data_IF_411031848005
#
_entry.id   IF_411031848005
#
_cell.length_a   1.000
_cell.length_b   1.000
_cell.length_c   1.000
_cell.angle_alpha   90.00
_cell.angle_beta   90.00
_cell.angle_gamma   90.00
#
_symmetry.space_group_name_H-M   'P 1'
#
loop_
_entity.id
_entity.type
_entity.pdbx_description
1 polymer ?
#
# COMPACT_ATOMS: atom_id res chain seq x y z
N UNK A 1 5.73 -13.97 -65.95
CA UNK A 1 4.49 -13.60 -66.27
C UNK A 1 3.94 -11.80 -66.84
N UNK A 2 5.52 -11.17 -66.22
CA UNK A 2 5.32 -9.71 -67.04
C UNK A 2 5.65 -9.82 -68.54
N UNK A 3 6.38 -10.52 -69.48
CA UNK A 3 6.84 -11.02 -70.71
C UNK A 3 5.79 -11.17 -71.44
N UNK A 4 4.41 -11.77 -70.76
CA UNK A 4 3.24 -12.76 -71.48
C UNK A 4 2.20 -11.22 -71.69
N UNK A 5 2.27 -10.17 -71.08
CA UNK A 5 1.39 -8.34 -71.35
C UNK A 5 2.32 -7.68 -71.24
N UNK A 6 2.43 -6.87 -72.37
CA UNK A 6 2.26 -5.84 -73.30
C UNK A 6 2.04 -4.75 -72.58
N UNK A 7 2.93 -3.52 -72.17
CA UNK A 7 2.09 -2.89 -72.01
C UNK A 7 1.77 -2.44 -70.54
N UNK A 8 1.88 -3.77 -69.95
CA UNK A 8 0.86 -3.51 -68.30
C UNK A 8 2.36 -3.58 -67.51
N UNK A 9 2.31 -2.76 -65.95
CA UNK A 9 3.30 -2.44 -64.96
C UNK A 9 2.70 -3.88 -63.92
N UNK A 10 3.55 -4.27 -63.08
CA UNK A 10 3.76 -5.26 -62.38
C UNK A 10 4.66 -4.66 -61.16
N UNK A 11 4.30 -5.15 -59.80
CA UNK A 11 5.10 -4.93 -58.86
C UNK A 11 5.44 -6.16 -58.03
N UNK A 12 6.45 -6.11 -58.21
CA UNK A 12 7.05 -7.47 -57.02
C UNK A 12 7.79 -6.74 -55.71
N UNK A 13 7.94 -7.69 -54.87
CA UNK A 13 8.62 -7.57 -54.08
C UNK A 13 9.68 -8.62 -53.99
N UNK A 14 11.12 -8.76 -53.64
CA UNK A 14 11.68 -9.10 -53.82
C UNK A 14 12.89 -8.66 -52.76
N UNK A 15 14.29 -10.26 -52.25
CA UNK A 15 15.26 -9.87 -51.71
C UNK A 15 16.10 -10.08 -52.57
N UNK A 16 17.40 -9.18 -52.85
CA UNK A 16 18.69 -8.86 -53.58
C UNK A 16 19.95 -9.11 -52.78
N UNK A 17 21.04 -9.65 -53.17
CA UNK A 17 21.75 -9.56 -52.87
C UNK A 17 22.37 -8.25 -53.73
N UNK A 18 23.61 -6.98 -52.93
CA UNK A 18 24.35 -6.23 -53.09
C UNK A 18 25.79 -6.73 -53.57
N UNK A 19 26.23 -5.45 -54.40
CA UNK A 19 27.35 -6.07 -54.76
C UNK A 19 28.82 -6.86 -53.54
N UNK A 20 28.05 -6.82 -52.34
CA UNK A 20 29.18 -6.62 -51.20
C UNK A 20 28.58 -7.85 -50.65
N UNK A 21 27.67 -8.58 -51.40
CA UNK A 21 26.63 -10.11 -50.63
C UNK A 21 25.83 -9.37 -49.58
N UNK A 22 24.88 -8.30 -49.16
CA UNK A 22 24.15 -8.00 -48.08
C UNK A 22 23.03 -8.12 -48.78
N UNK A 23 22.03 -8.61 -47.70
CA UNK A 23 21.01 -9.12 -48.66
C UNK A 23 19.40 -7.62 -48.65
N UNK A 24 19.00 -6.92 -50.11
CA UNK A 24 18.63 -5.94 -49.86
C UNK A 24 16.56 -6.22 -50.09
N UNK A 25 16.48 -5.64 -49.60
CA UNK A 25 14.42 -5.81 -49.65
C UNK A 25 14.62 -4.19 -50.73
N UNK A 26 13.79 -5.11 -51.79
CA UNK A 26 13.42 -4.08 -52.91
C UNK A 26 11.85 -4.06 -53.17
N UNK A 27 11.55 -3.19 -53.46
CA UNK A 27 9.97 -3.43 -54.21
C UNK A 27 10.41 -2.83 -55.80
N UNK A 28 9.67 -3.82 -56.04
CA UNK A 28 10.24 -3.51 -58.13
C UNK A 28 9.35 -3.41 -58.90
N UNK A 29 9.19 -2.18 -59.39
CA UNK A 29 8.07 -2.26 -60.62
C UNK A 29 8.52 -2.33 -62.46
N UNK A 30 8.20 -3.49 -62.76
CA UNK A 30 8.70 -3.58 -64.20
C UNK A 30 7.46 -3.23 -64.70
N UNK A 31 7.69 -2.54 -66.43
CA UNK A 31 6.66 -2.34 -67.13
C UNK A 31 7.17 -3.21 -68.96
N UNK A 32 6.43 -3.71 -69.25
CA UNK A 32 6.74 -4.59 -70.58
C UNK A 32 6.72 -3.72 -71.79
N UNK A 33 7.50 -3.33 -72.23
CA UNK A 33 7.21 -2.42 -73.40
C UNK A 33 8.35 -2.59 -74.62
N UNK A 34 8.24 -4.51 -74.80
CA UNK A 34 8.84 -4.96 -76.35
C UNK A 34 8.35 -4.34 -76.88
N UNK A 35 7.19 -4.09 -77.42
CA UNK A 35 6.51 -3.88 -78.92
C UNK A 35 6.53 -2.64 -78.73
N UNK A 36 6.68 -1.47 -77.82
CA UNK A 36 7.23 0.10 -77.94
C UNK A 36 8.42 0.46 -79.07
N UNK A 37 7.92 1.05 -80.54
CA UNK A 37 9.24 0.92 -81.38
C UNK A 37 10.08 2.10 -80.87
N UNK A 38 10.13 2.74 -80.00
CA UNK A 38 11.09 3.20 -79.25
C UNK A 38 11.80 2.60 -78.00
N UNK A 39 11.39 1.71 -77.50
CA UNK A 39 11.96 1.50 -76.12
C UNK A 39 12.15 -0.27 -76.53
N UNK A 40 11.82 -0.62 -77.20
CA UNK A 40 11.73 -2.27 -77.10
C UNK A 40 12.60 -2.89 -76.08
N UNK A 41 11.91 -2.56 -74.92
CA UNK A 41 12.69 -3.25 -73.76
C UNK A 41 11.63 -3.61 -72.71
N UNK A 42 12.35 -4.07 -71.40
CA UNK A 42 11.35 -3.93 -70.05
C UNK A 42 12.07 -2.94 -69.11
N UNK A 43 11.51 -1.42 -69.07
CA UNK A 43 11.22 -0.78 -67.72
C UNK A 43 11.30 -1.20 -66.33
N UNK A 44 12.39 -1.44 -66.19
CA UNK A 44 12.71 -1.90 -64.46
C UNK A 44 13.12 -0.62 -63.74
N UNK A 45 11.69 -0.23 -62.84
CA UNK A 45 12.16 0.37 -61.46
C UNK A 45 12.37 -0.16 -59.86
N UNK A 46 13.83 0.24 -59.57
CA UNK A 46 13.80 -0.66 -58.37
C UNK A 46 13.33 0.46 -57.11
N UNK A 47 13.10 0.16 -56.11
CA UNK A 47 13.23 0.99 -54.57
C UNK A 47 13.56 -0.10 -53.58
N UNK A 48 14.71 0.67 -52.72
CA UNK A 48 15.29 -0.03 -51.97
C UNK A 48 14.30 0.13 -50.38
N UNK A 49 14.04 -0.93 -49.62
CA UNK A 49 13.36 -0.59 -48.84
C UNK A 49 13.56 -1.03 -47.88
N UNK A 50 14.91 -1.81 -47.76
CA UNK A 50 15.61 -2.16 -46.59
C UNK A 50 15.56 -1.37 -45.33
N UNK A 51 15.99 -0.20 -45.32
CA UNK A 51 16.00 0.34 -44.25
C UNK A 51 14.69 0.76 -43.69
N UNK A 52 13.65 1.00 -44.18
CA UNK A 52 11.87 0.69 -44.16
C UNK A 52 11.78 -0.55 -43.58
N UNK A 53 11.37 -1.61 -44.06
CA UNK A 53 11.47 -2.99 -43.33
C UNK A 53 12.07 -3.57 -41.84
N UNK A 54 13.81 -2.63 -42.13
CA UNK A 54 14.20 -3.11 -40.84
C UNK A 54 13.15 -2.49 -39.53
N UNK A 55 13.52 -0.70 -39.52
CA UNK A 55 13.07 0.33 -38.64
C UNK A 55 11.58 -0.49 -38.64
N UNK A 56 10.37 -1.02 -39.38
CA UNK A 56 9.32 -2.09 -38.87
C UNK A 56 9.45 -3.00 -38.24
N UNK A 57 10.54 -3.42 -38.77
CA UNK A 57 10.68 -4.93 -37.53
C UNK A 57 11.42 -4.95 -36.17
N UNK A 58 12.10 -3.34 -36.14
CA UNK A 58 12.24 -3.04 -35.14
C UNK A 58 11.03 -2.83 -34.20
N UNK A 59 10.69 -1.68 -34.35
CA UNK A 59 9.23 -1.25 -33.58
C UNK A 59 8.19 -2.72 -33.43
N UNK A 60 8.25 -3.16 -34.29
CA UNK A 60 7.00 -4.16 -33.92
C UNK A 60 7.62 -5.22 -33.40
N UNK A 61 8.95 -5.56 -33.49
CA UNK A 61 9.47 -5.96 -31.75
C UNK A 61 9.63 -5.27 -30.40
N UNK A 62 9.81 -4.20 -30.75
CA UNK A 62 9.36 -3.22 -29.52
C UNK A 62 7.88 -3.44 -29.03
N UNK A 63 7.27 -3.54 -29.44
CA UNK A 63 5.94 -3.38 -29.08
C UNK A 63 5.28 -4.75 -28.49
N UNK A 64 5.95 -5.94 -29.61
CA UNK A 64 5.23 -7.45 -29.22
C UNK A 64 6.27 -7.67 -27.77
N UNK A 65 7.51 -6.96 -27.50
CA UNK A 65 8.09 -7.16 -25.92
C UNK A 65 7.29 -6.23 -24.62
N UNK A 66 6.28 -5.71 -24.94
CA UNK A 66 5.83 -4.92 -23.99
C UNK A 66 4.92 -5.90 -23.17
N UNK A 67 4.61 -6.19 -21.96
CA UNK A 67 3.71 -6.99 -21.43
C UNK A 67 2.04 -6.21 -21.33
N UNK A 68 1.58 -5.38 -21.70
CA UNK A 68 0.64 -4.77 -22.03
C UNK A 68 0.21 -4.46 -23.48
N UNK A 69 -1.15 -4.53 -23.94
CA UNK A 69 -1.62 -4.17 -25.33
C UNK A 69 -1.71 -2.42 -26.05
N UNK A 70 -1.03 -2.69 -26.54
CA UNK A 70 -1.14 -1.28 -27.42
C UNK A 70 -2.19 -0.72 -28.89
N UNK A 71 -3.21 -0.27 -28.57
CA UNK A 71 -3.79 0.32 -29.82
C UNK A 71 -4.06 1.60 -30.16
N UNK A 72 -4.81 1.90 -31.00
CA UNK A 72 -5.19 2.91 -31.57
C UNK A 72 -6.34 3.26 -32.19
N UNK A 73 -7.06 4.52 -31.75
CA UNK A 73 -8.63 4.67 -32.23
C UNK A 73 -8.61 6.36 -33.14
N UNK A 74 -9.64 6.14 -34.07
CA UNK A 74 -9.33 6.97 -34.79
C UNK A 74 -10.69 7.96 -34.77
N UNK A 75 -10.41 9.01 -33.92
CA UNK A 75 -11.14 10.22 -33.51
C UNK A 75 -11.96 11.00 -34.76
N UNK A 76 -12.93 10.94 -34.93
CA UNK A 76 -13.33 11.85 -36.14
C UNK A 76 -14.17 12.83 -35.26
N UNK A 77 -14.71 14.19 -36.16
CA UNK A 77 -15.41 15.27 -35.47
C UNK A 77 -16.90 14.97 -35.47
N UNK A 78 -17.37 15.31 -34.40
CA UNK A 78 -18.96 15.44 -33.94
C UNK A 78 -19.37 13.76 -33.50
N UNK A 79 -18.27 12.88 -33.71
CA UNK A 79 -18.51 11.50 -32.37
C UNK A 79 -17.96 11.59 -31.35
N UNK A 80 -18.71 10.68 -30.69
CA UNK A 80 -18.23 10.73 -28.91
C UNK A 80 -16.99 9.87 -29.11
N UNK A 81 -15.61 10.47 -28.58
CA UNK A 81 -14.13 9.56 -28.61
C UNK A 81 -14.33 8.63 -27.99
N UNK A 82 -15.02 8.11 -26.91
CA UNK A 82 -15.76 7.30 -26.54
C UNK A 82 -15.62 6.31 -26.97
N UNK A 83 -16.59 5.88 -28.04
CA UNK A 83 -16.55 5.05 -29.06
C UNK A 83 -15.62 5.24 -30.61
N UNK A 84 -14.74 5.58 -31.01
CA UNK A 84 -13.82 6.23 -31.99
C UNK A 84 -13.65 4.52 -32.16
N UNK A 85 -13.83 4.35 -33.70
CA UNK A 85 -13.42 2.87 -34.37
C UNK A 85 -11.94 2.44 -33.98
N UNK A 86 -11.34 1.27 -33.62
CA UNK A 86 -10.23 1.00 -33.76
C UNK A 86 -9.68 1.49 -34.78
N UNK A 87 -8.14 1.47 -35.02
CA UNK A 87 -7.59 1.62 -36.61
C UNK A 87 -6.10 0.56 -36.00
N UNK A 88 -6.14 0.63 -34.72
CA UNK A 88 -5.04 -0.95 -34.39
C UNK A 88 -5.36 -1.84 -33.12
N UNK A 89 -4.73 -2.43 -33.02
CA UNK A 89 -5.10 -3.37 -32.06
C UNK A 89 -4.20 -4.56 -32.12
N UNK A 90 -3.01 -4.49 -31.05
CA UNK A 90 -1.94 -5.34 -31.36
C UNK A 90 -2.71 -6.97 -30.90
N UNK A 91 -2.04 -7.82 -31.86
CA UNK A 91 -3.51 -8.97 -31.58
C UNK A 91 -2.70 -9.81 -30.84
N UNK A 92 -1.49 -10.33 -30.91
CA UNK A 92 -0.94 -11.03 -29.55
C UNK A 92 -1.70 -10.70 -27.98
N UNK A 93 -0.91 -9.06 -27.99
CA UNK A 93 -1.08 -8.54 -26.42
C UNK A 93 -2.48 -8.09 -26.11
N UNK A 94 -3.47 -8.05 -27.18
CA UNK A 94 -4.76 -7.98 -26.95
C UNK A 94 -5.57 -9.27 -26.46
N UNK A 95 -5.02 -10.44 -27.02
CA UNK A 95 -5.42 -11.30 -26.34
C UNK A 95 -5.34 -12.76 -25.42
N UNK A 96 -4.08 -11.62 -24.52
CA UNK A 96 -3.30 -12.09 -23.48
C UNK A 96 -3.95 -10.92 -22.41
N UNK A 97 -4.23 -9.90 -22.67
CA UNK A 97 -4.60 -9.13 -21.65
C UNK A 97 -6.05 -8.64 -21.40
N UNK A 98 -6.62 -9.09 -22.77
CA UNK A 98 -8.36 -9.18 -22.80
C UNK A 98 -8.98 -10.33 -22.83
N UNK A 99 -8.44 -11.41 -23.45
CA UNK A 99 -8.29 -12.49 -23.68
C UNK A 99 -9.48 -12.62 -25.10
N UNK A 100 -9.64 -11.29 -25.78
CA UNK A 100 -10.30 -11.69 -26.83
C UNK A 100 -9.46 -10.95 -28.03
N UNK A 101 -9.99 -11.81 -29.29
CA UNK A 101 -8.86 -11.55 -30.30
C UNK A 101 -8.86 -10.06 -30.88
N UNK A 102 -8.21 -9.56 -31.19
CA UNK A 102 -8.08 -8.22 -31.46
C UNK A 102 -9.08 -7.63 -32.51
N UNK A 103 -9.39 -8.63 -33.46
CA UNK A 103 -10.78 -8.48 -34.68
C UNK A 103 -12.03 -8.03 -34.01
N UNK A 104 -12.07 -8.87 -32.38
CA UNK A 104 -13.34 -8.52 -32.14
C UNK A 104 -13.90 -7.10 -31.62
N UNK A 105 -12.80 -6.38 -31.17
CA UNK A 105 -12.32 -5.01 -30.39
C UNK A 105 -12.30 -4.13 -31.84
N UNK A 106 -11.66 -4.38 -33.26
CA UNK A 106 -12.01 -3.72 -34.46
C UNK A 106 -13.33 -3.62 -35.21
N UNK A 107 -13.96 -4.64 -35.23
CA UNK A 107 -15.28 -5.05 -35.86
C UNK A 107 -16.22 -4.09 -35.23
N UNK A 108 -16.27 -4.23 -33.64
CA UNK A 108 -16.95 -3.39 -33.01
C UNK A 108 -16.74 -2.32 -31.51
N UNK A 109 -16.82 -1.13 -32.03
CA UNK A 109 -16.33 -0.17 -30.95
C UNK A 109 -17.00 -0.07 -29.73
N UNK A 110 -18.44 -0.81 -29.56
CA UNK A 110 -19.35 -1.07 -27.85
C UNK A 110 -18.44 -2.17 -27.53
N UNK A 111 -17.94 -3.06 -28.02
CA UNK A 111 -17.75 -4.62 -27.79
C UNK A 111 -16.85 -4.27 -26.49
N UNK A 112 -15.87 -3.58 -26.76
CA UNK A 112 -15.17 -2.92 -25.35
C UNK A 112 -15.46 -2.58 -24.25
N UNK A 113 -16.34 -1.56 -24.66
CA UNK A 113 -16.97 -1.05 -23.47
C UNK A 113 -18.25 -2.00 -22.44
N UNK A 114 -19.27 -2.80 -23.90
CA UNK A 114 -20.06 -3.85 -23.38
C UNK A 114 -19.15 -5.02 -21.74
N UNK A 115 -17.66 -5.02 -21.98
CA UNK A 115 -16.42 -6.13 -21.40
C UNK A 115 -16.24 -4.86 -19.95
N UNK A 116 -16.60 -3.81 -19.93
CA UNK A 116 -15.97 -3.06 -18.76
C UNK A 116 -17.15 -3.19 -17.27
N UNK A 117 -16.55 -3.36 -16.59
CA UNK A 117 -17.41 -3.41 -15.31
C UNK A 117 -18.40 -2.02 -15.18
N UNK A 118 -20.45 -2.62 -15.42
CA UNK A 118 -20.60 -1.14 -15.56
C UNK A 118 -20.49 -0.39 -14.48
N UNK A 119 -19.77 -0.56 -13.02
CA UNK A 119 -19.76 0.40 -12.14
C UNK A 119 -18.31 1.70 -12.74
N UNK A 120 -17.78 1.28 -13.55
CA UNK A 120 -16.22 1.84 -13.77
C UNK A 120 -16.27 2.18 -15.26
N UNK A 121 -17.41 1.84 -16.29
CA UNK A 121 -17.91 2.63 -17.32
C UNK A 121 -17.88 3.70 -17.72
N UNK A 122 -18.47 4.85 -16.42
CA UNK A 122 -18.05 6.08 -16.97
C UNK A 122 -16.93 6.97 -16.13
N UNK A 123 -16.40 6.03 -15.83
CA UNK A 123 -15.00 6.68 -15.41
C UNK A 123 -14.03 6.46 -16.84
N UNK A 124 -14.16 4.95 -17.39
CA UNK A 124 -12.89 5.01 -18.56
C UNK A 124 -13.45 5.78 -19.89
N UNK A 125 -15.02 5.48 -19.66
CA UNK A 125 -15.80 6.96 -21.19
C UNK A 125 -15.21 8.52 -21.10
N UNK A 126 -15.26 8.60 -19.69
CA UNK A 126 -14.20 10.19 -19.22
C UNK A 126 -13.24 9.99 -19.57
N UNK A 127 -12.39 9.38 -19.15
CA UNK A 127 -10.96 9.07 -19.27
C UNK A 127 -10.56 9.29 -20.50
N UNK A 128 -11.25 9.07 -21.60
CA UNK A 128 -11.00 8.57 -22.94
C UNK A 128 -11.75 10.36 -23.36
N UNK A 129 -12.89 10.85 -22.88
CA UNK A 129 -13.01 12.63 -23.27
C UNK A 129 -12.27 13.31 -22.94
N UNK A 130 -11.60 13.21 -21.89
CA UNK A 130 -10.44 14.11 -21.29
C UNK A 130 -8.92 13.93 -22.25
N UNK A 131 -8.65 12.85 -22.09
CA UNK A 131 -7.28 12.80 -23.06
C UNK A 131 -7.76 13.10 -24.71
N UNK A 132 -8.96 13.41 -25.42
CA UNK A 132 -9.09 13.78 -26.79
C UNK A 132 -9.28 15.77 -25.82
N UNK A 133 -9.88 15.96 -24.87
CA UNK A 133 -9.88 17.58 -24.56
C UNK A 133 -9.05 18.31 -24.43
N UNK A 134 -7.82 17.20 -23.78
CA UNK A 134 -6.51 17.41 -23.61
C UNK A 134 -5.20 16.99 -24.30
N UNK A 135 -4.87 17.42 -25.38
CA UNK A 135 -4.31 16.58 -26.38
C UNK A 135 -2.62 16.83 -25.92
N UNK A 136 -1.78 15.33 -25.96
CA UNK A 136 -0.66 15.75 -25.65
C UNK A 136 -0.68 15.20 -24.00
N UNK A 137 -1.49 15.19 -23.34
CA UNK A 137 -1.66 14.93 -22.08
C UNK A 137 -1.95 13.60 -21.54
N UNK A 138 -1.41 12.74 -20.63
CA UNK A 138 -1.51 11.44 -20.79
C UNK A 138 -2.49 11.30 -19.44
N UNK A 139 -3.85 10.58 -19.73
CA UNK A 139 -4.79 10.55 -18.97
C UNK A 139 -4.52 8.35 -18.72
N UNK A 140 -5.25 8.39 -17.68
CA UNK A 140 -5.24 7.07 -16.51
C UNK A 140 -6.74 7.04 -16.13
N UNK A 141 -7.07 5.81 -16.47
CA UNK A 141 -7.91 4.87 -15.94
C UNK A 141 -7.41 3.32 -15.81
N UNK A 142 -7.91 2.92 -13.98
CA UNK A 142 -7.80 1.73 -13.70
C UNK A 142 -9.01 1.10 -13.40
N UNK A 143 -9.87 0.36 -13.74
CA UNK A 143 -10.75 -0.40 -14.64
C UNK A 143 -11.21 -1.86 -14.41
N UNK A 144 -12.43 -2.72 -13.74
CA UNK A 144 -12.40 -3.97 -14.14
C UNK A 144 -13.42 -4.52 -15.35
N UNK A 145 -12.76 -5.25 -16.18
CA UNK A 145 -13.00 -5.65 -17.29
C UNK A 145 -12.59 -7.15 -17.84
N UNK A 146 -13.94 -7.68 -17.91
CA UNK A 146 -14.50 -9.29 -18.08
C UNK A 146 -13.62 -9.65 -19.00
N UNK A 147 -12.51 -10.78 -18.33
CA UNK A 147 -11.74 -10.92 -19.35
C UNK A 147 -12.41 -12.63 -19.77
N UNK A 148 -12.08 -12.71 -21.68
CA UNK A 148 -12.87 -13.39 -22.39
C UNK A 148 -12.25 -14.95 -22.29
N UNK A 149 -11.26 -15.08 -21.38
CA UNK A 149 -10.81 -16.40 -21.51
C UNK A 149 -10.93 -17.30 -20.18
N UNK A 150 -10.75 -16.15 -19.55
CA UNK A 150 -10.60 -16.27 -17.44
C UNK A 150 -12.14 -16.43 -17.21
N UNK A 151 -13.23 -15.77 -17.84
CA UNK A 151 -14.79 -15.84 -17.39
C UNK A 151 -14.88 -14.82 -16.34
N UNK A 152 -13.86 -14.17 -15.82
CA UNK A 152 -13.65 -13.27 -14.56
C UNK A 152 -13.18 -11.62 -14.88
N UNK A 153 -14.04 -11.14 -13.77
CA UNK A 153 -13.54 -9.52 -13.87
C UNK A 153 -11.79 -9.35 -13.55
N UNK A 154 -11.13 -8.82 -14.73
CA UNK A 154 -9.67 -8.62 -13.98
C UNK A 154 -9.01 -7.45 -14.22
N UNK A 155 -8.44 -6.78 -13.20
CA UNK A 155 -8.18 -4.83 -12.69
C UNK A 155 -7.26 -4.84 -14.14
N UNK A 156 -7.44 -3.84 -15.12
CA UNK A 156 -6.61 -3.06 -15.64
C UNK A 156 -6.31 -1.46 -15.91
N UNK A 157 -5.32 -1.28 -16.34
CA UNK A 157 -4.94 0.08 -16.06
C UNK A 157 -4.61 0.40 -17.82
N UNK A 158 -5.18 1.93 -18.25
CA UNK A 158 -5.06 1.97 -19.22
C UNK A 158 -4.65 3.62 -19.04
N UNK A 159 -3.56 4.01 -19.94
CA UNK A 159 -2.74 4.80 -20.11
C UNK A 159 -3.21 5.26 -21.74
N UNK A 160 -3.73 6.54 -21.80
CA UNK A 160 -4.27 7.23 -23.28
C UNK A 160 -3.38 8.95 -23.42
N UNK A 161 -3.09 9.08 -24.53
CA UNK A 161 -2.77 10.20 -24.99
C UNK A 161 -3.69 10.41 -26.31
N UNK A 162 -3.90 11.53 -26.90
CA UNK A 162 -4.00 11.51 -28.27
C UNK A 162 -3.22 12.51 -29.00
N UNK A 163 -3.31 12.53 -30.04
CA UNK A 163 -2.28 13.35 -31.17
C UNK A 163 -3.68 13.95 -32.06
N UNK A 164 -3.46 15.07 -31.96
CA UNK A 164 -4.52 15.93 -32.52
C UNK A 164 -3.90 16.52 -34.80
N UNK A 165 -2.92 15.97 -34.70
CA UNK A 165 -2.82 16.25 -36.13
C UNK A 165 -2.65 14.69 -36.66
N UNK A 166 -2.68 13.72 -36.54
CA UNK A 166 -2.93 12.34 -36.90
C UNK A 166 -4.74 11.92 -36.21
N UNK A 167 -5.24 12.71 -35.83
CA UNK A 167 -6.71 12.21 -34.87
C UNK A 167 -6.70 10.80 -34.14
N UNK A 168 -4.95 10.75 -34.03
CA UNK A 168 -5.23 9.08 -33.35
C UNK A 168 -5.11 9.03 -31.75
N UNK A 169 -5.83 8.35 -31.26
CA UNK A 169 -5.88 8.44 -29.29
C UNK A 169 -4.91 7.07 -29.43
N UNK A 170 -3.66 7.30 -29.04
CA UNK A 170 -3.02 6.11 -28.40
C UNK A 170 -3.73 5.82 -27.32
N UNK A 171 -3.78 4.45 -27.13
CA UNK A 171 -4.11 3.44 -25.49
C UNK A 171 -3.12 2.40 -25.49
N UNK A 172 -2.28 2.01 -24.21
CA UNK A 172 -1.61 1.13 -23.82
C UNK A 172 -2.60 0.55 -22.25
N UNK A 173 -2.91 -0.65 -22.97
CA UNK A 173 -3.54 -1.15 -21.35
C UNK A 173 -2.62 -2.21 -20.99
N UNK A 174 -2.57 -2.71 -19.42
CA UNK A 174 -1.76 -4.27 -18.96
C UNK A 174 -2.59 -4.04 -17.55
N UNK A 175 -2.14 -5.52 -17.37
CA UNK A 175 -3.13 -6.05 -16.37
C UNK A 175 -2.54 -5.77 -14.80
N UNK A 176 -2.77 -5.44 -13.99
CA UNK A 176 -2.17 -4.48 -12.36
C UNK A 176 -3.45 -5.45 -11.69
N UNK A 177 -3.72 -6.53 -11.46
CA UNK A 177 -3.99 -7.82 -10.24
C UNK A 177 -3.72 -7.76 -9.34
N UNK A 178 -2.09 -7.97 -9.69
CA UNK A 178 -0.74 -7.76 -8.24
C UNK A 178 -0.93 -6.75 -7.71
N UNK A 179 -0.86 -5.46 -8.55
CA UNK A 179 -0.59 -4.40 -8.01
C UNK A 179 -1.98 -4.09 -7.13
N UNK A 180 -3.23 -4.09 -7.41
CA UNK A 180 -4.23 -3.73 -6.72
C UNK A 180 -4.38 -4.79 -5.81
N UNK A 181 -4.39 -5.97 -5.76
CA UNK A 181 -4.31 -7.36 -4.78
C UNK A 181 -2.94 -6.98 -3.45
N UNK A 182 -2.10 -6.50 -3.77
CA UNK A 182 -1.13 -5.81 -2.69
C UNK A 182 -1.61 -4.56 -2.25
N UNK A 183 -2.52 -3.64 -3.02
CA UNK A 183 -2.83 -2.80 -1.98
C UNK A 183 -3.86 -2.51 -0.92
N UNK A 184 -5.08 -3.61 -1.81
CA UNK A 184 -5.96 -4.09 -1.25
C UNK A 184 -5.91 -4.80 0.59
N UNK A 185 -4.84 -5.70 0.10
CA UNK A 185 -4.38 -6.57 1.20
C UNK A 185 -3.57 -5.71 1.95
N UNK A 186 -2.49 -4.61 1.79
CA UNK A 186 -2.05 -3.66 3.04
C UNK A 186 -2.91 -2.99 3.06
N UNK A 187 -3.86 -2.18 2.91
CA UNK A 187 -5.13 -1.32 3.55
C UNK A 187 -5.96 -2.13 4.50
N UNK A 188 -6.32 -3.41 4.04
CA UNK A 188 -7.09 -4.18 5.18
C UNK A 188 -6.17 -4.43 6.14
N UNK A 189 -4.92 -4.90 6.10
CA UNK A 189 -3.67 -5.19 7.30
C UNK A 189 -4.13 -4.17 8.06
N UNK A 190 -3.57 -3.10 7.63
CA UNK A 190 -3.75 -1.83 8.20
C UNK A 190 -4.71 -1.18 8.92
N UNK A 191 -6.05 -1.24 8.53
CA UNK A 191 -7.17 -1.50 8.85
C UNK A 191 -7.52 -2.46 10.16
N UNK A 192 -7.35 -3.80 9.68
CA UNK A 192 -7.42 -4.70 10.67
C UNK A 192 -6.53 -3.92 12.04
N UNK A 193 -5.36 -3.89 11.84
CA UNK A 193 -4.58 -3.32 13.12
C UNK A 193 -4.94 -2.53 13.78
N UNK A 194 -5.32 -1.24 13.53
CA UNK A 194 -5.89 -0.37 14.02
C UNK A 194 -6.88 -0.58 14.76
N UNK A 195 -8.07 -1.53 14.25
CA UNK A 195 -8.88 -2.19 14.65
C UNK A 195 -8.51 -2.78 16.28
N UNK A 196 -8.06 -3.60 15.64
CA UNK A 196 -7.54 -4.64 16.81
C UNK A 196 -6.57 -3.53 17.96
N UNK A 197 -5.87 -2.46 17.86
CA UNK A 197 -4.94 -1.71 18.52
C UNK A 197 -6.33 -1.34 19.23
N UNK A 198 -7.33 -0.48 18.73
CA UNK A 198 -8.38 0.72 19.60
C UNK A 198 -9.38 -0.06 20.21
N UNK A 199 -9.57 -1.39 19.92
CA UNK A 199 -10.48 -1.78 20.71
C UNK A 199 -9.91 -3.02 21.98
N UNK A 200 -8.68 -3.04 22.05
CA UNK A 200 -7.88 -3.94 22.97
C UNK A 200 -8.33 -3.62 24.47
N UNK A 201 -8.56 -3.82 25.55
CA UNK A 201 -8.31 -3.15 26.84
C UNK A 201 -6.99 -3.30 27.46
N UNK A 202 -6.15 -3.09 26.53
CA UNK A 202 -5.01 -2.55 27.04
C UNK A 202 -4.48 -1.63 26.52
N UNK A 203 -3.44 -0.93 27.12
CA UNK A 203 -2.47 0.27 26.76
C UNK A 203 -1.59 -0.47 25.63
N UNK A 204 -1.35 -0.16 24.30
CA UNK A 204 -0.89 -0.09 23.01
C UNK A 204 0.32 1.16 22.77
N UNK A 205 1.16 1.15 22.69
CA UNK A 205 2.16 2.25 22.86
C UNK A 205 3.50 1.79 21.55
N UNK A 206 3.61 2.47 20.52
CA UNK A 206 4.65 2.20 19.99
C UNK A 206 5.77 3.69 19.46
N UNK A 207 6.67 3.24 20.39
CA UNK A 207 7.87 4.68 20.23
C UNK A 207 8.87 4.34 19.60
N UNK A 208 9.19 5.53 18.84
CA UNK A 208 10.81 5.48 18.07
C UNK A 208 11.57 6.52 17.95
N UNK A 209 12.95 6.18 18.22
CA UNK A 209 14.04 6.90 18.07
C UNK A 209 14.09 8.20 16.89
N UNK A 210 13.62 9.18 16.81
CA UNK A 210 13.93 10.17 15.54
C UNK A 210 15.05 10.00 14.83
N UNK A 211 16.19 10.49 15.81
CA UNK A 211 17.81 10.33 15.50
C UNK A 211 17.90 8.47 15.59
N UNK A 212 18.37 7.51 14.61
CA UNK A 212 18.90 6.53 15.22
C UNK A 212 20.35 6.22 15.37
N UNK A 213 20.96 7.27 16.02
CA UNK A 213 22.00 7.63 16.72
C UNK A 213 21.93 8.22 17.73
N UNK A 214 20.77 9.31 17.98
CA UNK A 214 20.49 9.55 19.65
C UNK A 214 19.00 9.16 19.75
N UNK A 215 19.36 7.50 20.44
CA UNK A 215 18.10 6.66 21.03
C UNK A 215 17.21 7.41 22.11
N UNK A 216 17.92 8.62 22.75
CA UNK A 216 17.31 9.43 23.62
C UNK A 216 15.98 10.38 23.32
N UNK A 217 16.37 10.61 21.91
CA UNK A 217 15.68 11.20 21.70
C UNK A 217 14.07 10.45 20.74
N UNK A 218 13.90 9.37 21.69
CA UNK A 218 12.72 8.75 21.35
C UNK A 218 10.91 9.33 21.85
N UNK A 219 10.60 9.30 20.83
CA UNK A 219 9.49 9.48 21.20
C UNK A 219 8.55 8.72 20.63
N UNK A 220 7.11 8.86 21.15
CA UNK A 220 6.06 8.13 21.16
C UNK A 220 5.56 8.28 19.65
N UNK A 221 4.75 7.53 18.21
CA UNK A 221 4.80 7.32 17.04
C UNK A 221 3.19 7.03 17.35
N UNK A 222 2.95 5.90 18.16
CA UNK A 222 1.34 5.94 18.06
C UNK A 222 1.18 5.15 19.90
N UNK A 223 -0.04 5.25 19.83
CA UNK A 223 -0.84 5.03 21.45
C UNK A 223 -2.48 4.61 20.63
N UNK A 224 -2.69 3.44 21.83
CA UNK A 224 -4.14 3.57 21.35
C UNK A 224 -5.20 3.92 22.31
N UNK A 225 -6.66 4.54 21.54
CA UNK A 225 -7.32 4.91 22.51
C UNK A 225 -6.99 4.81 24.05
N UNK A 226 -7.69 3.25 24.59
CA UNK A 226 -6.73 2.69 26.16
C UNK A 226 -5.81 3.67 26.65
N UNK A 227 -4.65 3.69 25.82
CA UNK A 227 -3.48 4.64 26.46
C UNK A 227 -3.73 5.80 26.88
N UNK A 228 -4.58 6.25 25.81
CA UNK A 228 -5.38 7.73 25.67
C UNK A 228 -6.11 8.04 27.23
N UNK A 229 -6.89 6.90 27.54
CA UNK A 229 -8.08 7.18 28.53
C UNK A 229 -7.42 6.66 29.68
N UNK A 230 -6.73 6.06 30.11
CA UNK A 230 -6.16 5.50 30.91
C UNK A 230 -5.05 6.53 31.59
N UNK A 231 -3.85 7.53 30.68
CA UNK A 231 -3.02 8.59 31.12
C UNK A 231 -3.80 9.61 31.31
N UNK A 232 -4.99 9.91 30.65
CA UNK A 232 -5.53 11.42 30.66
C UNK A 232 -4.95 12.34 29.74
N UNK A 233 -4.02 12.25 29.12
CA UNK A 233 -3.18 12.78 27.72
C UNK A 233 -3.78 12.99 26.58
N UNK A 234 -3.65 13.81 25.92
CA UNK A 234 -3.35 13.82 24.24
C UNK A 234 -2.57 13.22 23.67
N UNK A 235 -2.91 12.37 22.30
CA UNK A 235 -1.43 11.91 21.84
C UNK A 235 -0.03 13.22 21.30
N UNK A 236 -0.65 14.32 21.21
CA UNK A 236 -0.28 15.24 20.83
C UNK A 236 0.90 15.76 21.99
N UNK A 237 0.40 15.60 23.29
CA UNK A 237 0.80 15.92 24.86
C UNK A 237 1.29 14.59 25.15
N UNK A 238 1.58 13.33 24.53
CA UNK A 238 2.11 11.99 25.18
C UNK A 238 3.68 12.18 23.61
N UNK A 239 3.04 12.73 22.87
CA UNK A 239 4.68 12.70 22.11
C UNK A 239 5.61 14.15 21.81
N UNK A 240 4.94 15.28 22.74
CA UNK A 240 5.68 16.40 23.54
C UNK A 240 7.08 15.97 23.96
N UNK A 241 7.11 14.92 24.88
CA UNK A 241 8.01 14.66 25.71
C UNK A 241 8.31 12.99 25.74
N UNK A 242 9.74 12.70 26.16
CA UNK A 242 10.20 11.26 26.24
C UNK A 242 9.12 10.81 27.15
N UNK A 243 8.54 9.36 26.17
CA UNK A 243 7.95 8.75 26.92
C UNK A 243 8.23 8.53 28.66
N UNK A 244 9.45 8.19 29.43
CA UNK A 244 9.64 8.21 30.19
C UNK A 244 9.28 9.38 31.21
N UNK A 245 8.98 10.05 30.71
CA UNK A 245 8.56 11.20 31.84
C UNK A 245 6.92 11.31 32.48
N UNK A 246 6.60 10.26 31.53
CA UNK A 246 5.23 9.75 32.29
C UNK A 246 5.27 8.79 33.09
N UNK A 247 6.25 8.28 33.30
CA UNK A 247 7.09 7.07 34.32
C UNK A 247 6.24 8.20 35.26
N UNK A 248 6.13 7.23 36.79
CA UNK A 248 6.79 7.73 37.94
C UNK A 248 8.44 7.38 38.76
N UNK A 249 8.56 9.11 39.06
CA UNK A 249 9.95 9.18 38.89
C UNK A 249 10.65 7.91 39.90
N UNK A 250 10.44 7.12 40.71
CA UNK A 250 10.96 5.91 41.24
C UNK A 250 11.09 5.04 40.34
N UNK A 251 10.45 4.88 39.28
CA UNK A 251 10.99 4.14 38.14
C UNK A 251 11.50 4.17 37.23
N UNK A 252 11.46 5.83 37.00
CA UNK A 252 11.51 6.13 35.77
C UNK A 252 12.97 5.93 35.16
N UNK A 253 14.65 5.36 36.06
CA UNK A 253 16.07 5.11 35.31
C UNK A 253 15.57 3.53 34.66
N UNK A 254 14.90 2.56 35.39
CA UNK A 254 14.93 1.55 35.15
C UNK A 254 14.22 1.11 34.03
N UNK A 255 13.04 1.99 33.56
CA UNK A 255 12.21 1.70 32.44
C UNK A 255 12.80 2.79 31.23
N UNK A 256 13.78 3.69 31.49
CA UNK A 256 14.53 4.09 30.70
C UNK A 256 15.60 3.23 29.99
N UNK A 257 16.44 2.73 30.77
CA UNK A 257 17.42 2.19 30.85
C UNK A 257 17.77 0.83 29.72
N UNK A 258 16.13 -0.24 30.46
CA UNK A 258 15.28 -0.53 29.66
C UNK A 258 14.58 -0.57 28.19
N UNK A 259 14.76 0.42 28.10
CA UNK A 259 13.95 0.89 26.82
C UNK A 259 15.14 1.28 26.11
N UNK A 260 16.19 1.53 26.23
CA UNK A 260 16.93 2.04 25.62
C UNK A 260 17.76 0.73 24.99
N UNK A 261 17.96 -0.16 26.09
CA UNK A 261 18.58 -1.05 25.75
C UNK A 261 17.81 -2.07 24.37
N UNK A 262 16.38 -1.70 24.48
CA UNK A 262 15.78 -2.38 23.62
C UNK A 262 15.68 -2.05 21.71
N UNK A 263 16.13 -0.56 21.99
CA UNK A 263 16.31 -0.20 20.90
C UNK A 263 17.73 -0.36 20.19
N UNK A 264 19.03 -0.93 21.31
CA UNK A 264 20.33 -0.96 20.75
C UNK A 264 20.15 -2.44 20.56
N UNK A 265 19.52 -3.19 20.78
CA UNK A 265 19.10 -4.87 19.98
C UNK A 265 19.38 -5.46 21.43
N UNK A 266 19.60 -4.97 22.94
CA UNK A 266 19.78 -6.17 23.59
C UNK A 266 18.74 -6.59 24.38
N UNK A 267 18.93 -7.93 24.84
CA UNK A 267 17.35 -8.17 25.88
C UNK A 267 17.35 -8.10 27.04
N UNK A 268 16.55 -6.83 27.52
CA UNK A 268 16.42 -6.57 28.93
C UNK A 268 15.26 -7.40 28.77
N UNK A 269 14.73 -7.74 30.30
CA UNK A 269 13.23 -8.27 30.52
C UNK A 269 12.08 -7.51 29.53
N UNK A 270 11.65 -9.15 29.25
CA UNK A 270 10.37 -8.37 28.20
C UNK A 270 9.28 -8.27 28.93
N UNK A 271 8.88 -8.70 30.25
CA UNK A 271 7.74 -8.27 31.38
C UNK A 271 8.22 -7.57 32.27
N UNK A 272 7.18 -6.53 32.99
CA UNK A 272 7.87 -5.90 34.37
C UNK A 272 6.47 -4.65 34.87
N UNK A 273 6.88 -4.69 36.15
CA UNK A 273 5.78 -3.96 36.35
C UNK A 273 6.12 -2.79 36.80
N UNK A 274 5.55 -1.63 36.57
CA UNK A 274 5.69 -0.33 36.61
C UNK A 274 4.93 0.80 37.03
N UNK A 275 4.93 1.85 37.70
CA UNK A 275 3.78 3.06 38.02
C UNK A 275 4.06 4.24 37.03
N UNK A 276 3.24 4.95 36.18
CA UNK A 276 2.66 6.05 35.18
C UNK A 276 2.12 6.69 36.22
N UNK A 277 2.29 8.64 35.96
CA UNK A 277 1.45 9.30 36.16
C UNK A 277 0.67 9.90 34.94
N UNK A 278 -0.95 9.35 35.75
CA UNK A 278 -2.21 10.40 34.55
C UNK A 278 -1.64 11.71 34.78
N UNK A 279 -2.14 12.64 33.65
CA UNK A 279 -2.37 13.97 33.84
C UNK A 279 -2.56 14.50 34.51
N UNK A 280 -3.53 14.09 35.63
CA UNK A 280 -4.36 14.43 37.03
C UNK A 280 -3.09 14.19 37.80
N UNK A 281 -2.04 13.49 38.01
CA UNK A 281 -1.40 13.72 39.23
C UNK A 281 -1.55 12.11 39.73
N UNK A 282 -2.49 11.31 39.17
CA UNK A 282 -2.60 9.73 39.82
C UNK A 282 -1.50 8.88 39.69
N UNK A 283 -1.17 7.76 40.39
CA UNK A 283 -0.38 6.90 40.12
C UNK A 283 -1.38 5.32 39.59
N UNK A 284 -0.49 5.16 38.58
CA UNK A 284 -1.33 3.45 38.14
C UNK A 284 -0.16 2.55 37.97
N UNK A 285 -0.87 1.34 38.51
CA UNK A 285 0.67 0.70 37.83
C UNK A 285 0.08 -0.29 36.73
N UNK A 286 1.07 -0.54 36.25
CA UNK A 286 1.41 -1.27 34.92
C UNK A 286 2.14 -2.65 34.97
N UNK A 287 1.25 -3.61 34.49
CA UNK A 287 1.96 -5.01 33.83
C UNK A 287 2.39 -4.70 32.62
N UNK A 288 3.34 -4.37 32.12
CA UNK A 288 3.76 -3.94 30.68
C UNK A 288 4.85 -5.39 29.87
N UNK A 289 4.32 -5.27 28.91
CA UNK A 289 5.49 -5.85 28.09
C UNK A 289 5.76 -5.24 27.19
N UNK A 290 7.26 -5.68 26.32
CA UNK A 290 7.59 -4.72 25.42
C UNK A 290 8.57 -5.11 24.44
N UNK A 291 8.81 -5.35 23.12
CA UNK A 291 9.56 -5.93 22.00
C UNK A 291 10.00 -5.34 21.30
N UNK A 292 11.31 -5.32 21.00
CA UNK A 292 11.83 -4.43 19.53
C UNK A 292 11.00 -4.95 18.74
N UNK A 293 10.66 -4.10 17.87
CA UNK A 293 9.81 -4.04 16.32
C UNK A 293 10.90 -3.25 15.59
N UNK A 294 11.07 -2.82 14.05
CA UNK A 294 11.83 -2.31 13.04
C UNK A 294 10.27 -1.64 12.66
N UNK A 295 10.11 -0.42 12.48
CA UNK A 295 9.58 0.59 11.75
C UNK A 295 10.12 1.10 10.59
N UNK A 296 9.85 1.24 9.55
CA UNK A 296 10.13 1.53 8.40
C UNK A 296 11.57 2.02 8.43
N UNK A 297 12.41 0.92 8.56
CA UNK A 297 13.41 0.55 8.67
C UNK A 297 14.58 1.15 9.73
N UNK A 298 13.58 1.51 10.65
CA UNK A 298 13.96 2.11 12.25
C UNK A 298 13.69 1.16 13.24
N UNK A 299 14.47 1.21 14.07
CA UNK A 299 14.36 0.57 15.51
C UNK A 299 13.14 1.28 16.39
N UNK A 300 12.48 0.36 16.84
CA UNK A 300 11.08 0.83 17.68
C UNK A 300 10.97 -0.05 18.42
N UNK A 301 10.23 0.28 19.81
CA UNK A 301 9.54 0.09 20.61
C UNK A 301 8.16 -0.55 20.76
N UNK A 302 7.48 -1.35 20.45
CA UNK A 302 5.90 -1.79 20.81
C UNK A 302 5.77 -2.38 22.40
N UNK A 303 5.15 -1.50 22.72
CA UNK A 303 4.73 -1.73 24.52
C UNK A 303 3.35 -1.91 24.40
N UNK A 304 2.87 -3.06 25.46
CA UNK A 304 1.22 -3.56 25.59
C UNK A 304 1.95 -3.48 27.12
N UNK A 305 0.50 -2.62 28.02
CA UNK A 305 -0.15 -2.24 29.22
C UNK A 305 -1.51 -2.54 29.71
N UNK A 306 -1.16 -3.47 31.09
CA UNK A 306 -2.13 -3.51 31.48
C UNK A 306 -2.63 -3.21 32.55
N UNK A 307 -3.41 -2.21 32.99
CA UNK A 307 -3.71 -1.67 33.93
C UNK A 307 -4.01 -2.58 35.65
N UNK A 308 -3.20 -2.46 36.14
CA UNK A 308 -3.39 -4.04 37.27
C UNK A 308 -3.51 -3.15 38.75
N UNK A 309 -4.18 -1.84 38.46
CA UNK A 309 -4.01 -0.88 39.73
C UNK A 309 -5.12 -1.42 41.12
N UNK A 310 -6.15 -1.62 40.75
CA UNK A 310 -7.48 -1.87 41.21
C UNK A 310 -6.65 -3.28 42.06
N UNK A 311 -6.10 -4.44 41.07
CA UNK A 311 -5.54 -5.60 41.90
C UNK A 311 -4.40 -5.62 42.46
N UNK A 312 -3.52 -4.44 42.29
CA UNK A 312 -2.30 -3.81 43.85
C UNK A 312 -3.08 -3.28 44.92
N UNK A 313 -4.15 -2.77 44.24
CA UNK A 313 -4.71 -2.03 45.73
C UNK A 313 -5.23 -3.00 46.53
N UNK A 314 -6.41 -3.88 45.65
CA UNK A 314 -6.90 -5.76 46.80
C UNK A 314 -5.57 -6.08 47.26
N UNK A 315 -4.63 -6.44 46.31
CA UNK A 315 -3.75 -6.70 47.15
C UNK A 315 -3.11 -6.10 48.66
N UNK A 316 -2.84 -5.14 48.56
CA UNK A 316 -2.57 -4.42 49.79
C UNK A 316 -3.40 -3.99 50.76
N UNK A 317 -4.37 -4.55 50.77
CA UNK A 317 -5.61 -4.19 51.49
C UNK A 317 -5.93 -5.06 51.93
N UNK A 318 -5.70 -6.76 51.34
CA UNK A 318 -5.56 -7.88 52.09
C UNK A 318 -4.51 -8.29 52.77
N UNK A 319 -3.41 -8.04 52.36
CA UNK A 319 -2.01 -8.00 53.42
C UNK A 319 -2.32 -7.35 54.55
N UNK A 320 -3.05 -6.22 54.36
CA UNK A 320 -3.15 -5.24 55.61
C UNK A 320 -4.10 -6.04 56.69
N UNK A 321 -4.79 -6.76 55.81
CA UNK A 321 -6.03 -7.49 57.12
C UNK A 321 -5.28 -8.20 57.50
N UNK A 322 -4.63 -9.35 56.95
CA UNK A 322 -3.58 -10.54 57.23
C UNK A 322 -2.89 -9.92 58.12
N UNK A 323 -2.46 -8.69 58.55
CA UNK A 323 -1.22 -8.53 59.19
C UNK A 323 -1.78 -7.89 60.53
N UNK A 324 -3.35 -7.09 60.19
CA UNK A 324 -3.98 -6.90 61.49
C UNK A 324 -4.48 -8.25 62.53
N UNK A 325 -4.84 -8.85 61.33
CA UNK A 325 -5.43 -10.43 61.99
C UNK A 325 -4.47 -10.82 62.82
N UNK A 326 -3.37 -11.02 62.43
CA UNK A 326 -1.96 -11.48 62.52
C UNK A 326 -1.53 -11.27 63.91
N UNK A 327 -1.23 -9.37 64.19
CA UNK A 327 -1.44 -8.78 65.72
C UNK A 327 -2.36 -8.81 66.10
N UNK A 328 -3.42 -9.10 66.10
CA UNK A 328 -4.87 -9.39 66.83
C UNK A 328 -4.84 -10.86 68.00
N UNK A 329 -4.44 -11.74 67.10
CA UNK A 329 -4.01 -12.72 67.24
C UNK A 329 -3.02 -13.41 68.39
N UNK A 330 -1.91 -12.79 68.24
CA UNK A 330 -0.56 -12.58 69.29
C UNK A 330 -0.64 -11.72 70.50
N UNK A 331 -2.13 -10.81 70.44
CA UNK A 331 -2.05 -10.12 71.52
C UNK A 331 -2.85 -11.08 73.10
N UNK A 332 -2.33 -11.12 74.33
CA UNK A 332 -2.08 -11.54 75.44
C UNK A 332 -3.36 -11.01 75.99
N UNK A 333 -3.78 -9.95 76.19
CA UNK A 333 -4.96 -8.86 76.88
C UNK A 333 -5.51 -8.27 75.85
N UNK A 334 -6.38 -7.58 76.25
CA UNK A 334 -7.86 -6.49 75.51
C UNK A 334 -7.22 -5.23 74.75
N UNK A 335 -6.16 -4.87 76.26
CA UNK A 335 -5.86 -3.26 75.58
C UNK A 335 -4.39 -3.88 74.48
N UNK A 336 -3.92 -4.46 74.72
CA UNK A 336 -2.73 -4.77 73.56
C UNK A 336 -3.27 -5.11 72.28
N UNK A 337 -4.21 -6.37 72.33
CA UNK A 337 -5.48 -6.24 70.72
C UNK A 337 -5.61 -4.97 70.56
N UNK A 338 -6.17 -4.05 70.95
CA UNK A 338 -6.42 -2.93 70.93
C UNK A 338 -5.61 -1.74 70.06
N UNK A 339 -4.84 -1.54 71.10
CA UNK A 339 -3.08 -0.90 70.30
C UNK A 339 -2.54 -1.44 69.45
N UNK A 340 -2.60 -3.06 69.11
CA UNK A 340 -1.83 -3.26 67.80
C UNK A 340 -2.90 -3.23 66.48
N UNK A 341 -4.38 -3.26 66.91
CA UNK A 341 -5.47 -2.81 66.09
C UNK A 341 -5.21 -1.40 65.68
N UNK A 342 -5.23 -0.62 66.36
CA UNK A 342 -5.26 0.53 66.24
C UNK A 342 -3.57 1.39 65.41
N UNK A 343 -2.25 0.51 65.81
CA UNK A 343 -1.31 1.31 65.31
C UNK A 343 -1.61 0.03 63.52
N UNK A 344 -2.36 -0.86 63.56
CA UNK A 344 -1.81 -1.55 62.49
C UNK A 344 -3.07 -0.82 61.11
N UNK A 345 -4.40 0.25 61.63
CA UNK A 345 -5.27 0.84 61.02
C UNK A 345 -4.91 2.57 60.92
N UNK A 346 -3.66 2.92 61.78
CA UNK A 346 -3.03 4.13 61.57
C UNK A 346 -1.78 3.71 60.48
N UNK A 347 -1.59 2.32 59.96
CA UNK A 347 -0.02 2.23 59.18
C UNK A 347 -1.21 2.00 57.62
N UNK A 348 -2.26 1.40 57.79
CA UNK A 348 -3.10 1.05 56.67
C UNK A 348 -3.87 2.25 55.76
N UNK A 349 -4.20 3.61 56.56
CA UNK A 349 -4.69 4.84 56.30
C UNK A 349 -3.71 5.71 55.96
N UNK A 350 -2.26 5.71 56.76
CA UNK A 350 -1.30 6.33 56.51
C UNK A 350 -1.92 7.57 57.73
N UNK A 351 -2.46 7.31 58.68
CA UNK A 351 -3.24 8.27 59.48
C UNK A 351 -2.36 8.59 60.32
N UNK A 352 -2.00 10.09 60.65
CA UNK A 352 -0.96 10.74 61.70
C UNK A 352 -1.84 10.73 63.34
N UNK A 353 -2.58 10.07 63.35
CA UNK A 353 -3.56 9.56 64.75
C UNK A 353 -4.65 8.83 64.75
N UNK A 354 -4.74 8.26 65.40
CA UNK A 354 -6.30 7.77 65.86
C UNK A 354 -6.72 7.34 67.49
N UNK A 355 -7.77 7.17 67.56
CA UNK A 355 -8.48 6.52 69.00
C UNK A 355 -9.33 5.25 68.86
N UNK A 356 -9.47 4.41 69.65
CA UNK A 356 -10.22 3.14 69.99
C UNK A 356 -11.11 3.60 71.37
N UNK A 357 -12.17 3.34 71.37
CA UNK A 357 -12.87 3.52 72.74
C UNK A 357 -13.38 2.45 72.99
N UNK A 358 -13.72 1.98 74.00
CA UNK A 358 -13.97 0.96 74.77
C UNK A 358 -15.63 1.44 75.37
N UNK A 359 -16.54 1.20 74.85
CA UNK A 359 -17.84 0.98 75.81
C UNK A 359 -18.41 0.27 76.39
N UNK A 360 -17.95 0.32 77.68
CA UNK A 360 -18.51 -0.32 78.61
C UNK A 360 -19.90 -0.54 78.73
N UNK A 361 -21.23 -1.14 78.86
CA UNK A 361 -22.54 -1.18 79.38
C UNK A 361 -22.28 -1.90 80.86
N UNK A 362 -23.34 -1.07 81.54
CA UNK A 362 -23.03 -1.15 83.06
C UNK A 362 -24.55 -1.95 83.16
#
# INVERSE_FOLDING_TARGET
DLLRHPGKTREFRLRLLDAWGRVRAVRVWGRNLLEDPAVRGIIINVHDETELEAERARLKSVLEALPGAVYQARVEEGQDPAYAPLAYAAPKQTQEVLGYPAEALLEDPAFFFAKVHPEDRAQVEEAVRRAVAHPGEVQIATYRFLHGQKGTYVWLRDTLIYDPETRLLTGYTYDVNEEVAQEQARTESEALFRTLAETAPALILLWQAEDPKDLTSARLAFANREALRLTGYTLEELQAKPIWEFVHPQDREVVRARGLARLKGEAPPTRYTFRVLTKEGQVRWLDYSAARVEVQGRPAVLGVGLDITEAKERERTLEAFAQVALALRQSENLKEMMESALDAALRITEAGAGALLLYEED
#
